data_IF_899419943094
#
_entry.id   IF_899419943094
#
_cell.length_a   1.000
_cell.length_b   1.000
_cell.length_c   1.000
_cell.angle_alpha   90.00
_cell.angle_beta   90.00
_cell.angle_gamma   90.00
#
_symmetry.space_group_name_H-M   'P 1'
#
loop_
_entity.id
_entity.type
_entity.pdbx_description
1 polymer ?
#
# COMPACT_ATOMS: atom_id res chain seq x y z
N UNK A 1 37.43 9.82 -13.36
CA UNK A 1 36.44 10.37 -13.45
C UNK A 1 35.81 9.31 -13.01
N UNK A 2 35.09 9.23 -11.07
CA UNK A 2 35.05 8.32 -10.38
C UNK A 2 33.18 8.72 -9.80
N UNK A 3 32.74 8.38 -10.28
CA UNK A 3 30.93 8.11 -10.07
C UNK A 3 30.85 7.63 -9.09
N UNK A 4 30.81 8.06 -7.89
CA UNK A 4 30.39 7.26 -6.70
C UNK A 4 28.83 6.95 -6.75
N UNK A 5 28.04 5.56 -6.65
CA UNK A 5 26.80 4.83 -6.59
C UNK A 5 26.79 5.24 -4.98
N UNK A 6 26.40 6.13 -4.71
CA UNK A 6 25.85 6.49 -3.27
C UNK A 6 24.60 6.23 -3.39
N UNK A 7 24.12 5.07 -2.50
CA UNK A 7 22.85 4.55 -1.68
C UNK A 7 21.41 4.92 -2.35
N UNK A 8 21.08 4.31 -2.86
CA UNK A 8 19.66 4.06 -3.08
C UNK A 8 18.89 3.22 -1.62
N UNK A 9 19.37 3.08 -0.76
CA UNK A 9 18.98 3.08 0.35
C UNK A 9 18.57 3.52 1.68
N UNK A 10 18.97 5.19 1.47
CA UNK A 10 18.65 6.17 2.04
C UNK A 10 16.95 7.16 1.60
N UNK A 11 16.63 6.82 0.20
CA UNK A 11 15.30 7.31 -0.65
C UNK A 11 14.08 6.71 0.01
N UNK A 12 14.75 5.41 0.63
CA UNK A 12 13.06 4.27 0.64
C UNK A 12 12.60 5.37 2.20
N UNK A 13 13.98 5.55 2.94
CA UNK A 13 12.84 6.15 4.47
C UNK A 13 12.82 7.68 4.64
N UNK A 14 12.67 8.57 3.19
CA UNK A 14 12.10 9.57 2.85
C UNK A 14 10.92 9.86 2.39
N UNK A 15 10.76 8.61 1.63
CA UNK A 15 9.30 9.06 1.21
C UNK A 15 8.13 8.13 1.73
N UNK A 16 8.79 7.47 2.09
CA UNK A 16 7.55 6.65 3.07
C UNK A 16 6.38 7.36 4.20
N UNK A 17 6.97 8.49 4.38
CA UNK A 17 5.96 9.27 5.55
C UNK A 17 5.04 10.66 4.87
N UNK A 18 5.14 10.09 3.19
CA UNK A 18 4.12 11.77 2.46
C UNK A 18 2.76 10.94 2.13
N UNK A 19 2.43 8.98 2.33
CA UNK A 19 1.27 8.81 1.75
C UNK A 19 0.58 7.24 2.40
N UNK A 20 0.96 6.78 3.56
CA UNK A 20 1.25 5.97 4.62
C UNK A 20 -0.78 5.36 4.51
N UNK A 21 -1.46 6.67 4.07
CA UNK A 21 -2.95 6.43 4.57
C UNK A 21 -3.95 5.12 3.61
N UNK A 22 -3.30 5.04 2.60
CA UNK A 22 -4.19 4.22 1.91
C UNK A 22 -3.47 2.84 1.25
N UNK A 23 -3.51 1.60 1.94
CA UNK A 23 -3.08 0.77 1.25
C UNK A 23 -3.85 -0.76 2.12
N UNK A 24 -4.54 -1.74 2.02
CA UNK A 24 -5.02 -3.46 2.61
C UNK A 24 -5.15 -3.77 1.81
N UNK A 25 -5.11 -5.24 1.66
CA UNK A 25 -5.84 -6.52 1.15
C UNK A 25 -6.49 -7.22 1.94
N UNK A 26 -7.21 -7.82 1.33
CA UNK A 26 -8.45 -8.38 2.17
C UNK A 26 -8.34 -10.04 2.45
N UNK A 27 -8.49 -10.65 3.91
CA UNK A 27 -8.35 -12.36 3.90
C UNK A 27 -9.71 -12.60 3.71
N UNK A 28 -10.28 -13.34 3.17
CA UNK A 28 -11.58 -13.68 2.72
C UNK A 28 -11.27 -14.70 4.47
N UNK A 29 -12.15 -14.72 5.35
CA UNK A 29 -12.34 -15.25 6.24
C UNK A 29 -13.82 -15.10 6.73
N UNK A 30 -14.89 -15.72 6.20
CA UNK A 30 -16.19 -15.96 6.60
C UNK A 30 -16.99 -14.41 6.09
N UNK A 31 -17.87 -14.58 4.90
CA UNK A 31 -19.20 -13.99 4.78
C UNK A 31 -19.94 -14.15 6.50
N UNK A 32 -19.94 -12.76 6.91
CA UNK A 32 -20.75 -12.64 7.91
C UNK A 32 -21.49 -11.78 7.13
N UNK A 33 -22.08 -11.80 6.41
CA UNK A 33 -23.27 -11.14 5.55
C UNK A 33 -24.28 -10.21 6.90
N UNK A 34 -22.96 -9.00 6.82
CA UNK A 34 -24.05 -8.00 7.71
C UNK A 34 -25.15 -7.59 6.51
N UNK A 35 -25.81 -7.94 6.77
CA UNK A 35 -27.50 -7.58 6.02
C UNK A 35 -28.47 -7.01 7.21
N UNK A 36 -27.98 -6.06 7.96
CA UNK A 36 -28.91 -4.92 8.41
C UNK A 36 -29.19 -3.73 7.49
N UNK A 37 -30.02 -3.22 7.40
CA UNK A 37 -31.35 -2.55 6.92
C UNK A 37 -30.05 -1.53 6.42
N UNK A 38 -30.42 -1.67 4.76
CA UNK A 38 -31.15 0.13 4.24
C UNK A 38 -29.62 0.60 4.20
N UNK A 39 -28.38 0.76 4.97
CA UNK A 39 -27.37 1.78 4.63
C UNK A 39 -26.24 1.05 3.60
N UNK A 40 -26.91 2.26 2.00
CA UNK A 40 -25.93 2.19 1.29
C UNK A 40 -24.62 2.21 1.46
N UNK A 41 -23.67 1.06 0.84
CA UNK A 41 -21.95 1.47 1.11
C UNK A 41 -21.94 2.73 0.46
N UNK A 42 -20.49 3.17 0.92
CA UNK A 42 -20.21 4.71 0.97
C UNK A 42 -18.79 3.80 0.65
N UNK A 43 -18.24 4.87 -0.66
CA UNK A 43 -17.05 4.42 -0.94
C UNK A 43 -15.83 5.86 -0.93
N UNK A 44 -14.58 5.62 -0.98
CA UNK A 44 -13.95 6.33 -0.62
C UNK A 44 -13.82 7.04 -2.20
N UNK A 45 -13.60 8.56 -1.88
CA UNK A 45 -14.00 9.34 -3.13
C UNK A 45 -12.19 10.11 -3.44
N UNK A 46 -11.98 10.52 -2.23
CA UNK A 46 -10.90 11.95 -2.44
C UNK A 46 -10.40 11.48 -0.89
N UNK A 47 -8.74 11.73 -1.31
CA UNK A 47 -7.85 12.10 -0.28
C UNK A 47 -7.59 13.18 -0.56
N UNK A 48 -7.11 14.71 0.51
CA UNK A 48 -6.31 15.95 0.39
C UNK A 48 -5.24 15.92 0.97
N UNK A 49 -4.65 16.36 0.92
CA UNK A 49 -3.22 16.81 2.10
C UNK A 49 -3.13 17.83 1.00
N UNK A 50 -1.82 18.76 1.95
CA UNK A 50 -1.05 19.75 1.60
C UNK A 50 0.01 19.34 0.29
N UNK A 51 0.42 18.51 0.15
CA UNK A 51 1.47 17.55 -0.54
C UNK A 51 0.58 17.52 -2.18
N UNK A 52 -0.66 17.17 -1.87
CA UNK A 52 -1.19 17.10 -3.23
C UNK A 52 -3.22 16.21 -2.82
N UNK A 53 -3.73 15.64 -4.19
CA UNK A 53 -4.52 15.20 -4.04
C UNK A 53 -4.94 13.51 -4.53
N UNK A 54 -5.41 12.85 -4.03
CA UNK A 54 -5.86 11.61 -4.44
C UNK A 54 -7.13 10.88 -4.81
N UNK A 55 -7.81 10.91 -5.79
CA UNK A 55 -9.20 10.78 -6.52
C UNK A 55 -9.34 9.72 -7.13
N UNK A 56 -10.49 8.48 -5.94
CA UNK A 56 -10.92 7.31 -6.91
C UNK A 56 -12.40 7.43 -7.62
N UNK A 57 -12.19 6.69 -8.89
CA UNK A 57 -13.35 6.75 -9.53
C UNK A 57 -13.88 5.50 -9.47
N UNK A 58 -15.13 5.27 -9.69
CA UNK A 58 -15.63 3.59 -9.65
C UNK A 58 -16.47 3.71 -11.03
N UNK A 59 -16.65 1.83 -11.45
CA UNK A 59 -17.10 1.35 -12.52
C UNK A 59 -19.02 1.54 -11.98
N UNK A 60 -20.07 1.19 -12.90
CA UNK A 60 -21.23 0.83 -12.29
C UNK A 60 -21.44 -0.03 -10.99
N UNK A 61 -20.58 -1.34 -11.38
CA UNK A 61 -20.23 -2.37 -10.72
C UNK A 61 -19.80 -2.36 -9.78
N UNK A 62 -19.50 -0.77 -9.09
CA UNK A 62 -18.37 -0.43 -8.44
C UNK A 62 -16.84 -0.80 -8.26
N UNK A 63 -16.72 -2.05 -8.68
CA UNK A 63 -15.15 -1.29 -9.25
C UNK A 63 -13.97 -0.28 -9.43
N UNK A 64 -13.06 -0.20 -8.89
CA UNK A 64 -12.27 0.67 -9.34
C UNK A 64 -11.80 1.22 -10.92
N UNK A 65 -12.37 2.29 -11.63
CA UNK A 65 -12.72 2.83 -12.49
C UNK A 65 -10.84 3.53 -12.65
N UNK A 66 -10.46 4.25 -11.58
CA UNK A 66 -8.92 5.05 -12.05
C UNK A 66 -8.90 5.27 -10.64
N UNK A 67 -7.32 5.58 -10.25
CA UNK A 67 -7.14 6.25 -9.58
C UNK A 67 -6.42 7.48 -9.83
N UNK A 68 -6.20 8.81 -9.17
CA UNK A 68 -5.42 9.99 -9.95
C UNK A 68 -4.94 10.45 -8.80
N UNK A 69 -3.87 10.49 -8.80
CA UNK A 69 -3.03 10.98 -7.79
C UNK A 69 -2.31 12.45 -8.58
N UNK A 70 -2.60 13.57 -7.68
CA UNK A 70 -2.10 14.46 -8.50
C UNK A 70 -1.02 15.33 -6.40
N UNK A 71 0.20 15.15 -7.39
CA UNK A 71 1.32 16.02 -6.56
C UNK A 71 1.47 17.20 -6.54
N UNK A 72 2.06 18.08 -5.63
CA UNK A 72 2.30 19.52 -5.76
C UNK A 72 3.90 19.62 -5.67
N UNK A 73 4.93 19.99 -6.04
CA UNK A 73 6.01 20.76 -5.70
C UNK A 73 5.79 21.76 -5.98
N UNK A 74 7.14 22.78 -5.42
CA UNK A 74 7.15 24.08 -5.33
C UNK A 74 6.63 24.78 -6.80
N UNK A 75 7.23 24.23 -7.78
CA UNK A 75 7.02 24.80 -9.24
C UNK A 75 5.84 24.28 -10.50
N UNK A 76 5.87 22.82 -10.17
CA UNK A 76 4.65 21.84 -10.12
C UNK A 76 3.60 21.41 -10.09
N UNK A 77 2.92 20.57 -10.45
CA UNK A 77 1.99 19.68 -10.56
C UNK A 77 1.74 18.40 -11.34
N UNK A 78 2.47 17.10 -10.85
CA UNK A 78 2.53 16.24 -11.74
C UNK A 78 1.25 15.20 -11.15
N UNK A 79 0.87 14.76 -12.08
CA UNK A 79 -0.12 14.12 -12.61
C UNK A 79 0.49 12.43 -12.48
N UNK A 80 -0.32 11.31 -11.90
CA UNK A 80 -0.15 9.93 -12.06
C UNK A 80 -1.56 9.24 -11.86
N UNK A 81 -1.56 8.40 -12.88
CA UNK A 81 -3.37 7.79 -13.09
C UNK A 81 -3.00 6.39 -13.27
N UNK A 82 -3.56 5.13 -12.04
CA UNK A 82 -3.54 4.06 -12.49
C UNK A 82 -5.24 3.73 -13.09
N UNK A 83 -4.76 3.07 -13.61
CA UNK A 83 -5.91 2.24 -15.02
C UNK A 83 -5.89 1.09 -14.14
N UNK A 84 -7.34 0.39 -13.04
CA UNK A 84 -6.98 -1.09 -13.24
C UNK A 84 -8.02 -1.70 -13.92
N UNK A 85 -7.11 -2.87 -14.08
CA UNK A 85 -7.91 -3.69 -15.17
C UNK A 85 -8.27 -5.27 -15.29
N UNK A 86 -9.90 -5.57 -14.83
CA UNK A 86 -10.28 -6.63 -14.12
C UNK A 86 -10.60 -7.45 -15.51
N UNK A 87 -10.32 -8.66 -15.34
CA UNK A 87 -10.74 -10.38 -15.68
C UNK A 87 -11.67 -11.26 -14.85
N UNK A 88 -12.81 -11.70 -15.42
CA UNK A 88 -14.13 -12.10 -14.20
C UNK A 88 -13.56 -11.57 -13.09
N UNK A 89 -14.18 -10.50 -12.87
CA UNK A 89 -14.20 -9.97 -11.82
C UNK A 89 -12.93 -9.63 -10.47
N UNK A 90 -12.13 -10.43 -11.12
CA UNK A 90 -10.66 -9.95 -10.65
C UNK A 90 -9.63 -8.66 -11.19
N UNK A 91 -8.98 -8.28 -10.11
CA UNK A 91 -7.80 -7.51 -10.75
C UNK A 91 -6.78 -8.36 -11.34
N UNK A 92 -6.43 -7.85 -12.52
CA UNK A 92 -5.25 -8.85 -13.38
C UNK A 92 -3.96 -8.02 -13.67
N UNK A 93 -4.47 -6.45 -13.88
CA UNK A 93 -3.37 -5.60 -14.36
C UNK A 93 -4.12 -3.89 -14.01
N UNK A 94 -2.75 -3.06 -13.81
CA UNK A 94 -3.05 -2.05 -13.69
C UNK A 94 -2.04 -0.96 -14.52
N UNK A 95 -2.50 -0.16 -15.26
CA UNK A 95 -1.85 0.72 -16.41
C UNK A 95 -1.27 2.05 -15.72
N UNK A 96 -0.60 3.01 -16.06
CA UNK A 96 -0.09 3.56 -15.76
C UNK A 96 -0.35 4.93 -17.04
N UNK A 97 -0.64 6.24 -16.62
CA UNK A 97 -0.64 7.17 -17.29
C UNK A 97 -0.40 8.88 -17.17
N UNK A 98 0.32 9.54 -17.21
CA UNK A 98 0.49 10.66 -16.77
C UNK A 98 -0.96 11.72 -17.25
N UNK A 99 -1.61 11.59 -17.78
CA UNK A 99 -2.77 12.39 -18.16
C UNK A 99 -4.01 12.08 -17.09
N UNK A 100 -4.22 13.10 -16.66
CA UNK A 100 -5.50 13.07 -15.84
C UNK A 100 -6.99 11.93 -16.28
N UNK A 101 -7.16 12.39 -17.75
CA UNK A 101 -8.13 12.26 -18.87
C UNK A 101 -7.53 10.53 -19.58
N UNK A 102 -6.43 10.10 -19.13
CA UNK A 102 -6.40 8.79 -19.61
C UNK A 102 -7.31 7.72 -19.49
N UNK A 103 -7.50 6.63 -20.62
CA UNK A 103 -8.50 5.53 -20.55
C UNK A 103 -7.48 4.37 -21.22
N UNK A 104 -6.13 4.60 -21.09
CA UNK A 104 -4.91 3.54 -21.60
C UNK A 104 -3.77 4.22 -20.93
N UNK A 105 -2.71 3.37 -20.60
CA UNK A 105 -1.76 3.90 -20.34
C UNK A 105 -0.43 2.66 -20.55
N UNK A 106 0.68 2.48 -20.06
CA UNK A 106 1.39 1.52 -19.98
C UNK A 106 1.61 0.80 -19.00
N UNK A 107 2.02 -0.43 -19.38
CA UNK A 107 2.10 -1.30 -17.90
C UNK A 107 2.52 -1.12 -17.03
N UNK A 108 2.19 -0.77 -15.78
CA UNK A 108 2.64 -1.01 -14.41
C UNK A 108 2.74 -1.80 -13.62
N UNK A 109 1.52 -2.52 -13.24
CA UNK A 109 1.30 -3.59 -12.30
C UNK A 109 0.81 -5.19 -12.68
N UNK A 110 0.81 -6.35 -12.55
CA UNK A 110 0.29 -7.49 -13.02
C UNK A 110 0.03 -8.63 -11.60
N UNK A 111 -1.12 -8.84 -11.32
CA UNK A 111 -1.41 -9.71 -10.68
C UNK A 111 -1.63 -11.08 -11.12
N UNK A 112 -0.57 -12.09 -10.40
CA UNK A 112 -1.18 -13.73 -9.80
C UNK A 112 -1.71 -14.30 -9.47
N UNK A 113 -2.59 -15.35 -9.37
CA UNK A 113 -3.37 -15.65 -8.64
C UNK A 113 -2.86 -17.46 -8.12
N UNK A 114 -3.31 -17.71 -6.77
CA UNK A 114 -3.23 -19.24 -6.62
C UNK A 114 -4.41 -19.25 -5.87
N UNK A 115 -5.57 -20.39 -6.66
CA UNK A 115 -6.56 -20.45 -5.95
C UNK A 115 -7.33 -18.56 -6.04
N UNK A 116 -7.87 -18.28 -5.06
CA UNK A 116 -8.55 -16.92 -4.99
C UNK A 116 -7.27 -15.45 -4.42
N UNK A 117 -6.02 -15.82 -4.01
CA UNK A 117 -5.48 -15.15 -2.93
C UNK A 117 -4.56 -14.78 -4.09
N UNK A 118 -3.94 -13.30 -4.54
CA UNK A 118 -2.71 -13.00 -5.33
C UNK A 118 -1.72 -13.69 -4.72
N UNK A 119 -0.82 -14.39 -5.54
CA UNK A 119 0.59 -15.18 -5.25
C UNK A 119 1.64 -14.84 -5.75
N UNK A 120 1.29 -13.73 -6.51
CA UNK A 120 2.57 -12.99 -7.53
C UNK A 120 1.79 -11.21 -7.58
N UNK A 121 2.70 -10.21 -7.34
CA UNK A 121 2.70 -8.89 -8.11
C UNK A 121 4.05 -8.44 -8.47
N UNK A 122 3.30 -8.90 -10.19
CA UNK A 122 5.08 -7.84 -10.79
C UNK A 122 5.21 -6.40 -11.12
N UNK A 123 6.20 -6.45 -11.45
CA UNK A 123 6.24 -4.61 -11.38
C UNK A 123 6.84 -4.27 -13.29
N UNK A 124 6.33 -3.01 -13.70
CA UNK A 124 6.84 -2.85 -14.84
C UNK A 124 7.42 -1.52 -14.99
N UNK A 125 8.20 -1.19 -16.19
CA UNK A 125 9.02 -0.42 -16.29
C UNK A 125 9.85 -0.42 -17.87
N UNK A 126 9.47 0.65 -18.57
CA UNK A 126 9.69 -0.08 -20.13
C UNK A 126 9.14 -0.61 -21.06
N UNK A 127 7.28 -1.08 -20.37
CA UNK A 127 7.08 -2.59 -21.32
C UNK A 127 7.63 -3.97 -20.26
N UNK A 128 8.52 -3.87 -19.63
CA UNK A 128 9.23 -4.94 -19.15
C UNK A 128 9.37 -5.48 -17.56
N UNK A 129 8.78 -6.47 -17.55
CA UNK A 129 8.75 -6.75 -16.13
C UNK A 129 10.58 -6.27 -15.19
N UNK A 130 10.84 -5.73 -14.68
CA UNK A 130 12.14 -5.38 -13.87
C UNK A 130 11.73 -6.00 -12.13
N UNK A 131 10.95 -6.29 -11.38
CA UNK A 131 10.85 -6.64 -10.35
C UNK A 131 9.62 -7.23 -9.68
N UNK A 132 9.01 -8.31 -9.44
CA UNK A 132 8.06 -8.95 -8.52
C UNK A 132 8.01 -9.23 -6.86
N UNK A 133 6.81 -9.03 -6.52
CA UNK A 133 7.12 -9.55 -5.13
C UNK A 133 6.15 -11.11 -5.21
N UNK A 134 6.30 -12.04 -4.52
CA UNK A 134 5.63 -13.58 -4.33
C UNK A 134 5.21 -12.84 -2.74
N UNK A 135 3.62 -13.46 -3.05
CA UNK A 135 3.45 -13.80 -1.24
C UNK A 135 3.02 -15.38 -0.85
N UNK A 136 3.26 -15.33 0.39
CA UNK A 136 2.80 -16.50 0.86
C UNK A 136 2.22 -16.15 2.32
N UNK A 137 1.14 -17.45 2.96
CA UNK A 137 -0.31 -16.87 3.59
C UNK A 137 0.12 -17.74 4.26
N UNK A 138 -0.18 -17.45 5.78
CA UNK A 138 -0.88 -18.51 6.76
C UNK A 138 -2.12 -19.28 6.49
N UNK A 139 -2.36 -20.39 7.50
CA UNK A 139 -3.26 -20.84 8.18
C UNK A 139 -4.77 -20.04 7.42
N UNK A 140 -4.54 -19.38 8.67
CA UNK A 140 -5.88 -18.28 8.74
C UNK A 140 -5.95 -17.45 7.37
N UNK A 141 -4.82 -17.71 6.30
CA UNK A 141 -5.01 -16.92 4.94
C UNK A 141 -4.59 -15.61 4.90
N UNK A 142 -4.23 -14.88 6.13
CA UNK A 142 -3.49 -13.83 5.86
C UNK A 142 -1.51 -13.63 5.59
N UNK A 143 -1.86 -12.46 4.44
CA UNK A 143 -0.11 -12.76 4.43
C UNK A 143 0.69 -13.01 5.32
N UNK A 144 1.37 -13.90 5.79
CA UNK A 144 2.76 -14.20 6.66
C UNK A 144 3.86 -13.39 5.93
N UNK A 145 4.30 -13.62 4.47
CA UNK A 145 5.39 -13.09 3.94
C UNK A 145 4.73 -12.39 2.58
N UNK A 146 5.89 -11.31 2.24
CA UNK A 146 5.93 -10.96 1.02
C UNK A 146 7.53 -10.66 0.55
N UNK A 147 8.12 -11.40 -0.12
CA UNK A 147 9.52 -12.32 -1.12
C UNK A 147 9.31 -11.01 -1.88
N UNK A 148 10.56 -10.12 -2.28
CA UNK A 148 10.64 -9.14 -3.27
C UNK A 148 11.88 -9.85 -3.92
N UNK A 149 12.14 -9.84 -5.25
CA UNK A 149 12.78 -10.73 -6.67
C UNK A 149 12.91 -8.97 -7.43
N UNK A 150 14.61 -9.70 -8.13
CA UNK A 150 15.01 -8.31 -8.68
C UNK A 150 15.75 -8.97 -9.87
N UNK A 151 16.22 -7.85 -10.70
CA UNK A 151 17.42 -8.46 -11.51
C UNK A 151 18.48 -7.75 -10.84
N UNK A 152 19.73 -8.74 -10.83
CA UNK A 152 21.40 -8.41 -10.11
C UNK A 152 22.06 -8.34 -11.53
N UNK A 153 22.08 -6.72 -11.96
CA UNK A 153 22.57 -6.43 -12.89
C UNK A 153 22.20 -6.99 -14.22
N UNK A 154 23.19 -7.62 -15.50
CA UNK A 154 22.87 -7.30 -16.31
C UNK A 154 22.72 -9.10 -16.51
N UNK A 155 22.69 -10.16 -15.58
CA UNK A 155 22.18 -11.34 -15.46
C UNK A 155 20.64 -11.58 -15.64
N UNK A 156 20.17 -12.18 -16.09
CA UNK A 156 18.64 -12.80 -16.63
C UNK A 156 17.88 -13.32 -15.58
N UNK A 157 18.89 -13.54 -14.20
CA UNK A 157 18.40 -14.76 -13.13
C UNK A 157 17.70 -13.86 -12.41
N UNK A 158 16.89 -13.84 -12.07
CA UNK A 158 15.83 -13.63 -10.73
C UNK A 158 16.34 -13.97 -9.37
N UNK A 159 17.02 -12.82 -8.58
CA UNK A 159 16.95 -13.34 -7.22
C UNK A 159 16.06 -12.38 -6.30
N UNK A 160 16.27 -13.09 -5.15
CA UNK A 160 15.32 -12.15 -3.93
C UNK A 160 16.58 -11.82 -2.80
N UNK A 161 15.84 -10.67 -3.18
CA UNK A 161 16.85 -9.28 -2.66
C UNK A 161 16.50 -9.08 -1.14
N UNK A 162 14.83 -9.48 -0.63
CA UNK A 162 14.84 -9.21 0.82
C UNK A 162 13.31 -9.93 1.09
N UNK A 163 12.61 -9.93 2.08
CA UNK A 163 11.44 -9.74 2.01
C UNK A 163 10.65 -9.18 3.60
N UNK A 164 9.87 -8.82 3.28
CA UNK A 164 8.41 -8.35 4.57
C UNK A 164 8.06 -9.42 5.47
N UNK A 165 8.24 -9.81 6.44
CA UNK A 165 7.75 -10.97 7.62
C UNK A 165 6.36 -9.92 8.26
N UNK A 166 5.07 -10.54 8.83
CA UNK A 166 3.90 -10.08 9.10
C UNK A 166 3.12 -10.89 10.24
N UNK A 167 3.15 -10.15 11.20
CA UNK A 167 2.69 -10.68 12.86
C UNK A 167 1.69 -10.19 12.87
N UNK A 168 0.19 -10.79 13.34
CA UNK A 168 -0.91 -10.50 13.05
C UNK A 168 -1.55 -10.37 14.55
N UNK A 169 -2.04 -10.18 15.04
CA UNK A 169 -2.92 -10.00 16.09
C UNK A 169 -4.51 -10.89 15.86
N UNK A 170 -5.19 -10.95 16.53
CA UNK A 170 -6.62 -11.74 16.92
C UNK A 170 -7.62 -10.93 16.01
N UNK A 171 -7.57 -9.46 16.24
CA UNK A 171 -8.50 -8.34 15.96
C UNK A 171 -8.29 -8.03 14.24
N UNK A 172 -7.30 -8.86 13.36
CA UNK A 172 -7.40 -8.82 12.26
C UNK A 172 -6.12 -7.58 11.80
N UNK A 173 -5.22 -7.25 12.68
CA UNK A 173 -4.22 -6.22 12.57
C UNK A 173 -3.12 -6.77 12.62
N UNK A 174 -2.22 -6.14 11.57
CA UNK A 174 -0.47 -6.08 11.46
C UNK A 174 -0.04 -5.48 13.00
N UNK A 175 -0.05 -6.48 13.81
CA UNK A 175 0.61 -6.20 14.68
C UNK A 175 2.36 -5.58 14.89
N UNK A 176 2.95 -6.41 14.09
CA UNK A 176 4.84 -6.04 13.58
C UNK A 176 4.81 -6.17 12.52
N UNK A 177 5.51 -5.65 11.13
CA UNK A 177 6.31 -5.95 10.39
C UNK A 177 7.65 -5.89 10.47
N UNK A 178 8.48 -6.96 9.93
CA UNK A 178 9.65 -7.29 9.99
C UNK A 178 10.26 -7.01 8.62
N UNK A 179 11.01 -6.21 8.52
CA UNK A 179 11.99 -6.18 7.11
C UNK A 179 13.49 -6.79 7.27
N UNK A 180 13.41 -7.75 5.68
CA UNK A 180 14.71 -8.48 5.95
C UNK A 180 15.41 -8.39 4.54
N UNK A 181 16.52 -7.97 4.62
CA UNK A 181 17.08 -7.70 3.55
C UNK A 181 18.40 -8.38 3.18
N UNK A 182 18.84 -8.61 1.86
CA UNK A 182 19.97 -9.53 1.66
C UNK A 182 21.47 -8.14 1.20
N UNK A 183 22.23 -8.47 1.12
CA UNK A 183 23.61 -7.44 0.80
C UNK A 183 23.94 -8.11 0.10
N UNK A 184 24.81 -7.29 -1.39
CA UNK A 184 25.38 -7.74 -2.49
C UNK A 184 26.46 -8.71 -2.38
N UNK A 185 26.46 -9.86 -2.92
CA UNK A 185 27.53 -10.89 -2.59
C UNK A 185 26.79 -11.88 -1.45
N UNK A 186 25.86 -11.80 -0.61
CA UNK A 186 25.97 -12.75 0.82
C UNK A 186 24.53 -13.09 0.43
N UNK A 187 24.42 -14.74 0.85
CA UNK A 187 22.97 -15.57 0.46
C UNK A 187 22.60 -15.42 1.78
N UNK A 188 22.92 -14.97 3.35
CA UNK A 188 21.84 -15.10 4.01
C UNK A 188 21.04 -13.59 4.36
N UNK A 189 19.78 -13.50 4.13
CA UNK A 189 19.00 -12.29 4.82
C UNK A 189 19.27 -11.93 5.98
N UNK A 190 19.79 -10.38 6.15
CA UNK A 190 19.76 -9.96 7.61
C UNK A 190 18.48 -8.86 8.26
N UNK A 191 18.53 -9.01 9.10
CA UNK A 191 16.82 -8.19 9.79
C UNK A 191 17.46 -6.51 9.40
N UNK A 192 16.63 -5.73 9.11
CA UNK A 192 16.82 -4.50 8.67
C UNK A 192 16.38 -3.27 9.35
N UNK A 193 14.62 -3.84 9.41
CA UNK A 193 14.02 -2.53 10.43
C UNK A 193 12.82 -3.46 10.85
N UNK A 194 12.16 -2.62 11.61
CA UNK A 194 10.40 -3.27 12.48
C UNK A 194 9.99 -2.15 12.04
N UNK A 195 8.33 -2.47 12.22
CA UNK A 195 7.56 -1.47 12.86
C UNK A 195 6.78 -1.98 12.85
N UNK A 196 6.05 -1.47 14.32
CA UNK A 196 5.10 -1.81 15.02
C UNK A 196 3.80 -0.70 15.14
N UNK A 197 2.91 -1.47 15.09
CA UNK A 197 1.69 -0.70 15.26
C UNK A 197 0.48 -0.93 16.29
N UNK A 198 0.16 0.32 16.24
CA UNK A 198 -1.47 0.25 17.57
C UNK A 198 -2.88 0.72 16.68
N UNK A 199 -4.18 0.21 17.02
CA UNK A 199 -5.36 0.74 16.25
C UNK A 199 -6.15 1.17 16.93
N UNK A 200 -6.92 1.95 16.84
CA UNK A 200 -8.22 2.16 17.37
C UNK A 200 -9.24 1.09 17.08
N UNK A 201 -10.97 1.87 16.78
CA UNK A 201 -11.55 0.09 17.10
C UNK A 201 -12.19 0.44 15.86
N UNK A 202 -11.78 1.65 14.97
CA UNK A 202 -12.92 2.16 13.20
C UNK A 202 -12.29 1.19 12.28
N UNK A 203 -13.15 1.06 11.43
CA UNK A 203 -12.90 -0.07 10.56
C UNK A 203 -12.05 0.81 9.52
N UNK A 204 -10.78 0.15 8.82
CA UNK A 204 -9.60 0.83 8.06
C UNK A 204 -10.41 1.04 6.66
N UNK A 205 -10.67 2.41 6.08
CA UNK A 205 -11.45 2.46 4.73
C UNK A 205 -10.47 1.52 3.49
N UNK A 206 -9.60 1.31 3.83
CA UNK A 206 -9.21 0.28 2.64
C UNK A 206 -9.26 -0.88 2.71
N UNK A 207 -9.75 -1.48 3.49
CA UNK A 207 -10.26 -2.35 3.69
C UNK A 207 -12.03 -2.60 2.97
N UNK A 208 -12.57 -1.77 3.03
CA UNK A 208 -14.26 -1.15 2.22
C UNK A 208 -13.84 -1.86 0.51
N UNK A 209 -12.45 -1.51 -0.23
CA UNK A 209 -11.27 -1.88 -1.50
C UNK A 209 -10.46 -2.89 -1.65
N UNK A 210 -10.51 -3.83 -1.59
CA UNK A 210 -9.63 -4.75 -1.08
C UNK A 210 -8.20 -4.17 -2.34
N UNK A 211 -8.57 -3.83 -3.01
CA UNK A 211 -7.76 -3.69 -5.00
C UNK A 211 -6.79 -2.07 -4.28
N UNK A 212 -7.47 -1.04 -3.42
CA UNK A 212 -6.82 0.17 -3.21
C UNK A 212 -5.52 -0.46 -2.63
N UNK A 213 -5.66 -1.57 -1.47
CA UNK A 213 -4.27 -2.16 -0.93
C UNK A 213 -3.38 -2.70 -1.58
N UNK A 214 -3.60 -3.15 -3.05
CA UNK A 214 -2.90 -3.74 -3.72
C UNK A 214 -1.85 -2.44 -4.57
N UNK A 215 -2.90 -1.35 -5.40
CA UNK A 215 -2.95 -0.36 -5.82
C UNK A 215 -1.66 0.93 -5.22
N UNK A 216 -2.10 0.50 -3.74
CA UNK A 216 -1.36 2.15 -3.59
C UNK A 216 -0.02 1.26 -2.63
N UNK A 217 -0.04 -0.04 -2.28
CA UNK A 217 1.05 -0.38 -1.61
C UNK A 217 1.84 0.36 -0.45
N UNK A 218 1.22 0.29 0.49
CA UNK A 218 1.78 0.76 1.66
C UNK A 218 1.82 -0.42 2.90
N UNK A 219 2.76 -0.18 3.79
CA UNK A 219 3.11 -1.03 5.00
C UNK A 219 2.01 -1.99 5.48
N UNK A 220 2.66 -2.70 6.58
CA UNK A 220 1.67 -3.19 7.38
C UNK A 220 0.39 -2.87 7.82
N UNK A 221 0.08 -1.41 8.24
CA UNK A 221 -0.79 -0.68 8.33
C UNK A 221 -2.14 -0.85 7.41
N UNK A 222 -1.77 -0.74 6.46
CA UNK A 222 -2.56 -1.06 5.46
C UNK A 222 -3.47 -2.14 5.15
N UNK A 223 -2.74 -3.41 5.54
CA UNK A 223 -3.32 -5.02 5.86
C UNK A 223 -4.63 -5.25 6.44
N UNK A 224 -4.56 -4.26 7.54
CA UNK A 224 -5.05 -4.01 8.43
C UNK A 224 -6.60 -3.72 8.70
N UNK A 225 -7.40 -4.69 9.87
CA UNK A 225 -8.74 -4.30 10.10
C UNK A 225 -9.21 -2.98 10.30
N UNK A 226 -8.24 -2.02 11.05
CA UNK A 226 -8.42 -0.90 11.66
C UNK A 226 -7.46 0.43 11.50
N UNK A 227 -7.72 1.07 11.91
CA UNK A 227 -6.92 2.65 11.44
C UNK A 227 -5.87 2.45 12.45
N UNK A 228 -4.88 2.54 11.92
CA UNK A 228 -3.40 2.82 12.62
C UNK A 228 -3.64 4.30 13.52
N UNK A 229 -2.90 4.09 14.58
CA UNK A 229 -3.04 5.08 16.08
C UNK A 229 -2.07 5.46 15.52
N UNK A 230 -0.59 4.34 15.58
CA UNK A 230 0.97 5.05 16.37
C UNK A 230 1.56 3.52 15.26
N UNK A 231 2.97 3.86 14.31
CA UNK A 231 3.96 3.38 14.00
C UNK A 231 5.32 3.68 14.78
N UNK A 232 6.06 2.49 15.59
CA UNK A 232 7.37 2.94 16.46
C UNK A 232 8.08 2.00 15.12
N UNK A 233 8.80 2.63 14.57
CA UNK A 233 9.59 2.45 13.57
C UNK A 233 11.20 2.30 14.44
N UNK A 234 12.05 1.20 14.43
CA UNK A 234 12.94 0.78 14.98
C UNK A 234 14.10 -0.12 13.62
N UNK A 235 15.60 0.02 13.64
CA UNK A 235 16.16 -0.76 13.34
C UNK A 235 17.80 -0.94 14.22
N UNK A 236 18.16 -2.04 13.75
CA UNK A 236 19.64 -2.52 14.70
C UNK A 236 20.27 -1.57 14.41
N UNK A 237 20.59 -0.94 13.85
CA UNK A 237 21.67 -0.29 13.57
C UNK A 237 21.97 1.09 14.67
N UNK A 238 20.50 1.71 15.30
CA UNK A 238 20.28 2.37 16.37
C UNK A 238 19.39 2.37 17.61
N UNK A 239 19.92 2.82 18.29
CA UNK A 239 18.74 2.82 20.04
C UNK A 239 17.40 3.74 19.28
N UNK A 240 17.35 4.72 18.44
CA UNK A 240 16.31 5.59 18.26
C UNK A 240 15.34 4.65 17.52
N UNK A 241 13.99 4.73 18.08
CA UNK A 241 12.70 4.80 17.19
C UNK A 241 12.33 6.04 16.97
N UNK A 242 11.62 5.85 15.82
CA UNK A 242 10.78 6.98 15.40
C UNK A 242 9.37 6.84 15.55
N UNK A 243 8.53 7.34 16.12
CA UNK A 243 7.21 7.21 16.48
C UNK A 243 6.37 8.10 15.61
N UNK A 244 5.69 8.17 14.66
CA UNK A 244 4.36 8.48 13.88
C UNK A 244 3.25 8.36 14.36
N UNK A 245 2.49 8.98 15.26
CA UNK A 245 0.76 8.96 14.99
C UNK A 245 0.21 9.41 14.54
N UNK A 246 -0.98 9.29 14.32
CA UNK A 246 -2.04 9.05 14.15
C UNK A 246 -3.48 9.58 14.59
N UNK A 247 -4.21 11.06 14.27
CA UNK A 247 -5.55 11.01 15.17
C UNK A 247 -6.59 11.08 13.45
N UNK A 248 -7.37 10.70 14.42
CA UNK A 248 -8.77 10.60 13.39
C UNK A 248 -10.13 11.76 13.81
N UNK A 249 -10.95 12.08 13.00
CA UNK A 249 -12.25 12.79 13.01
C UNK A 249 -12.94 11.79 12.47
N UNK A 250 -13.93 11.62 12.83
CA UNK A 250 -15.01 10.61 11.85
C UNK A 250 -16.67 11.31 11.68
N UNK A 251 -17.32 11.14 10.64
CA UNK A 251 -18.49 10.83 10.71
C UNK A 251 -19.17 9.75 10.72
N UNK A 252 -20.11 9.79 11.45
CA UNK A 252 -20.31 7.53 11.62
C UNK A 252 -19.08 6.95 11.71
N UNK A 253 -19.28 5.70 10.97
CA UNK A 253 -18.08 4.97 10.89
C UNK A 253 -16.86 5.33 10.02
N UNK A 254 -16.95 6.56 9.44
CA UNK A 254 -15.81 7.10 8.09
C UNK A 254 -15.15 8.45 8.75
N UNK A 255 -13.89 7.91 8.50
CA UNK A 255 -13.37 8.87 8.83
C UNK A 255 -13.26 10.46 7.76
N UNK A 256 -13.12 11.14 7.96
CA UNK A 256 -13.63 12.72 7.68
C UNK A 256 -12.04 13.61 7.60
N UNK A 257 -10.75 13.12 8.37
CA UNK A 257 -9.94 13.73 8.69
C UNK A 257 -9.07 13.12 9.75
N UNK A 258 -7.71 13.16 9.15
CA UNK A 258 -6.77 12.31 9.62
C UNK A 258 -5.86 12.78 9.91
N UNK A 259 -5.03 13.06 11.13
CA UNK A 259 -3.72 14.04 11.29
C UNK A 259 -2.57 13.01 11.30
N UNK A 260 -1.47 13.14 10.66
CA UNK A 260 -0.27 12.48 10.90
C UNK A 260 0.74 13.48 11.58
N UNK A 261 1.25 12.82 12.71
CA UNK A 261 2.44 13.23 13.21
C UNK A 261 3.71 12.76 13.01
N UNK A 262 4.90 13.34 12.72
CA UNK A 262 6.12 12.44 13.06
C UNK A 262 7.17 13.92 14.07
N UNK A 263 8.09 13.48 14.41
CA UNK A 263 8.39 14.32 15.50
C UNK A 263 7.92 15.64 15.93
N UNK A 264 8.50 16.93 14.89
CA UNK A 264 7.85 18.04 14.68
C UNK A 264 6.83 18.41 13.97
N UNK A 265 7.01 17.25 12.86
CA UNK A 265 6.29 17.89 11.97
C UNK A 265 4.51 17.21 11.70
N UNK A 266 3.45 18.19 11.33
CA UNK A 266 2.12 17.60 11.50
C UNK A 266 1.47 17.70 10.27
N UNK A 267 0.92 16.82 9.71
CA UNK A 267 0.09 17.07 8.55
C UNK A 267 -1.26 16.56 8.47
N UNK A 268 -2.34 17.26 8.04
CA UNK A 268 -3.43 17.31 7.95
C UNK A 268 -4.23 17.11 6.71
N UNK A 269 -4.99 15.61 7.04
CA UNK A 269 -5.85 15.06 5.33
C UNK A 269 -7.11 14.83 5.53
N UNK A 270 -7.90 15.18 4.62
CA UNK A 270 -9.14 15.45 4.46
C UNK A 270 -9.57 14.11 3.51
N UNK A 271 -11.05 13.08 3.97
CA UNK A 271 -11.01 12.22 3.48
C UNK A 271 -12.86 12.45 2.90
N UNK A 272 -12.96 12.12 1.65
CA UNK A 272 -14.26 12.67 1.26
C UNK A 272 -15.08 11.53 0.80
N UNK A 273 -16.08 11.12 1.12
CA UNK A 273 -16.63 9.68 0.61
C UNK A 273 -18.15 9.85 0.15
N UNK A 274 -18.72 8.79 -0.82
CA UNK A 274 -19.87 9.16 -1.96
C UNK A 274 -21.02 8.19 -1.69
N UNK A 275 -21.52 7.84 -1.98
CA UNK A 275 -22.90 6.78 -2.45
C UNK A 275 -22.21 6.39 -3.79
N UNK A 276 -22.86 5.08 -3.99
CA UNK A 276 -22.63 4.70 -5.69
C UNK A 276 -24.21 4.46 -5.98
N UNK A 277 -24.68 4.91 -6.67
CA UNK A 277 -26.15 4.52 -7.51
C UNK A 277 -26.02 2.85 -7.57
#
# INVERSE_FOLDING_TARGET
MHTTSIARGAIYAALVTSFTILTAFRSEGNHISFRNGGDQQTYLHKVVSPAGQTTVEYNPDKSIRRIIQLRKSENATYSDVQLPVYENGRLVKCLSAADEKAVTGDPYLSFEYSSDKVSRISYYRDNAVYSYDSLAYDASGKIARRYQFGHNGAKAAWENSGYLEYTWNQEGDVERMDTYGKQPGYSKFVYTSSVSYTYDRMRNPQQLQPELGILLDGGGGSLSAHNVLTENISSPNTSRVITNTYTYAYNGKYPVRATFSSGMDETTIKLEWIKLQ
#
